data_IF_589802292085
#
_entry.id   IF_589802292085
#
_cell.length_a   1.000
_cell.length_b   1.000
_cell.length_c   1.000
_cell.angle_alpha   90.00
_cell.angle_beta   90.00
_cell.angle_gamma   90.00
#
_symmetry.space_group_name_H-M   'P 1'
#
loop_
_entity.id
_entity.type
_entity.pdbx_description
1 polymer ?
#
# COMPACT_ATOMS: atom_id res chain seq x y z
N UNK A 1 0.64 0.86 35.20
CA UNK A 1 1.31 2.10 34.67
C UNK A 1 2.15 1.69 33.42
N UNK A 2 2.47 2.11 32.55
CA UNK A 2 3.24 1.65 31.17
C UNK A 2 3.91 2.87 31.12
N UNK A 3 5.81 2.59 31.32
CA UNK A 3 6.59 3.49 30.75
C UNK A 3 6.68 3.50 29.01
N UNK A 4 6.36 4.49 28.53
CA UNK A 4 6.45 4.51 27.20
C UNK A 4 7.20 5.64 26.54
N UNK A 5 8.47 5.94 25.42
CA UNK A 5 9.55 7.05 24.90
C UNK A 5 10.06 8.06 25.99
N UNK A 6 9.78 7.37 27.42
CA UNK A 6 10.49 8.35 28.43
C UNK A 6 9.10 9.17 28.97
N UNK A 7 7.62 8.86 29.09
CA UNK A 7 6.83 9.12 29.50
C UNK A 7 6.10 8.16 30.14
N UNK A 8 5.08 8.39 31.11
CA UNK A 8 4.48 7.62 31.69
C UNK A 8 2.68 7.54 31.81
N UNK A 9 2.17 6.35 30.79
CA UNK A 9 0.81 6.46 30.96
C UNK A 9 0.03 5.79 31.81
N UNK A 10 -0.62 7.01 33.12
CA UNK A 10 -1.69 6.56 34.29
C UNK A 10 -3.18 6.17 33.67
N UNK A 11 -3.20 4.86 33.99
CA UNK A 11 -4.95 4.52 33.66
C UNK A 11 -5.46 5.09 35.59
N UNK A 12 -6.51 5.29 35.07
CA UNK A 12 -7.61 5.74 36.26
C UNK A 12 -8.79 5.30 35.63
N UNK A 13 -9.62 4.19 36.53
CA UNK A 13 -10.52 3.89 36.64
C UNK A 13 -11.72 4.89 37.54
N UNK A 14 -12.53 5.43 36.44
CA UNK A 14 -13.40 6.75 37.60
C UNK A 14 -15.06 5.30 37.66
N UNK A 15 -15.00 5.10 38.64
CA UNK A 15 -16.46 4.51 39.54
C UNK A 15 -17.61 5.80 39.06
N UNK A 16 -18.53 5.32 38.23
CA UNK A 16 -19.99 6.46 38.55
C UNK A 16 -20.26 6.43 37.23
N UNK A 17 -21.64 6.93 37.89
CA UNK A 17 -23.13 7.41 36.47
C UNK A 17 -22.55 8.32 35.51
N UNK A 18 -21.42 8.93 35.80
CA UNK A 18 -21.13 9.75 34.72
C UNK A 18 -19.72 9.82 33.98
N UNK A 19 -18.96 8.64 34.49
CA UNK A 19 -17.86 8.47 34.21
C UNK A 19 -17.63 8.56 32.21
N UNK A 20 -16.70 8.95 31.69
CA UNK A 20 -16.31 9.26 30.27
C UNK A 20 -15.95 7.65 29.73
N UNK A 21 -17.12 7.49 28.98
CA UNK A 21 -16.74 6.14 28.23
C UNK A 21 -16.38 6.06 26.71
N UNK A 22 -15.40 5.44 25.98
CA UNK A 22 -15.54 5.23 24.51
C UNK A 22 -15.51 4.11 24.13
N UNK A 23 -16.29 3.84 22.56
CA UNK A 23 -16.53 2.43 22.49
C UNK A 23 -14.94 1.89 21.47
N UNK A 24 -14.23 2.47 21.42
CA UNK A 24 -12.96 2.63 20.87
C UNK A 24 -11.68 1.57 21.51
N UNK A 25 -12.33 0.88 22.15
CA UNK A 25 -11.27 -0.37 22.87
C UNK A 25 -9.93 0.71 23.20
N UNK A 26 -8.73 0.19 23.16
CA UNK A 26 -7.37 0.38 23.66
C UNK A 26 -6.89 1.62 22.81
N UNK A 27 -8.22 2.47 22.08
CA UNK A 27 -7.49 3.40 21.28
C UNK A 27 -6.97 4.69 22.22
N UNK A 28 -7.68 5.12 23.19
CA UNK A 28 -6.70 6.03 24.41
C UNK A 28 -5.33 5.84 24.37
N UNK A 29 -5.17 4.44 24.59
CA UNK A 29 -3.65 4.12 24.90
C UNK A 29 -2.41 4.53 23.97
N UNK A 30 -3.22 4.41 22.55
CA UNK A 30 -2.45 4.75 21.00
C UNK A 30 -2.22 6.22 20.86
N UNK A 31 -3.55 7.04 21.01
CA UNK A 31 -3.57 8.58 21.24
C UNK A 31 -2.41 9.02 22.28
N UNK A 32 -2.46 9.03 23.42
CA UNK A 32 -1.26 8.86 24.40
C UNK A 32 0.14 8.22 23.93
N UNK A 33 0.13 7.55 22.95
CA UNK A 33 1.86 7.10 22.13
C UNK A 33 1.86 8.10 21.68
N UNK A 34 0.47 8.60 20.71
CA UNK A 34 1.04 9.50 19.73
C UNK A 34 1.11 10.88 20.07
N UNK A 35 0.86 11.08 21.37
CA UNK A 35 1.00 12.42 22.09
C UNK A 35 2.66 13.02 22.86
N UNK A 36 2.56 11.74 23.11
CA UNK A 36 4.62 11.40 23.81
C UNK A 36 5.30 11.97 22.62
N UNK A 37 4.86 11.25 21.64
CA UNK A 37 5.47 11.04 20.81
C UNK A 37 5.82 12.23 20.16
N UNK A 38 4.85 13.55 20.23
CA UNK A 38 4.71 14.65 19.72
C UNK A 38 3.84 14.31 18.16
N UNK A 39 3.88 13.41 17.54
CA UNK A 39 3.27 12.84 16.09
C UNK A 39 2.29 13.55 15.75
N UNK A 40 1.16 13.91 16.24
CA UNK A 40 -0.18 14.62 16.03
C UNK A 40 0.20 15.90 15.92
N UNK A 41 0.44 16.44 17.09
CA UNK A 41 1.33 18.02 17.12
C UNK A 41 1.88 18.31 16.06
N UNK A 42 3.29 17.76 15.63
CA UNK A 42 3.79 18.05 14.24
C UNK A 42 3.24 17.78 13.07
N UNK A 43 2.13 16.76 12.70
CA UNK A 43 1.52 16.72 11.96
C UNK A 43 -0.11 17.75 11.90
N UNK A 44 -0.36 18.07 12.94
CA UNK A 44 -0.89 19.52 12.85
C UNK A 44 -0.54 20.68 12.87
N UNK A 45 0.51 20.79 13.13
CA UNK A 45 1.51 22.20 12.93
C UNK A 45 1.43 22.01 11.56
N UNK A 46 2.17 21.25 10.65
CA UNK A 46 2.76 21.02 9.62
C UNK A 46 1.33 21.26 8.47
N UNK A 47 0.52 20.80 8.69
CA UNK A 47 -1.10 20.92 8.14
C UNK A 47 -1.41 22.23 7.25
N UNK A 48 -0.99 22.21 5.80
CA UNK A 48 -1.29 23.53 4.93
C UNK A 48 -2.53 23.97 4.85
N UNK A 49 -3.66 23.58 5.96
CA UNK A 49 -5.06 24.10 5.94
C UNK A 49 -5.10 25.59 6.36
N UNK A 50 -5.40 26.66 5.83
CA UNK A 50 -6.04 27.94 6.63
C UNK A 50 -7.48 27.99 6.00
N UNK A 51 -7.59 28.52 7.60
CA UNK A 51 -9.66 29.04 7.83
C UNK A 51 -9.01 30.39 8.25
N UNK A 52 -9.71 31.26 7.07
CA UNK A 52 -10.47 32.31 7.65
C UNK A 52 -11.37 32.89 8.28
N UNK A 53 -12.56 32.14 8.27
CA UNK A 53 -13.89 32.45 9.27
C UNK A 53 -13.52 32.31 10.49
N UNK A 54 -14.14 33.19 11.19
CA UNK A 54 -14.29 33.32 12.82
C UNK A 54 -14.58 32.22 13.39
N UNK A 55 -15.74 31.13 12.44
CA UNK A 55 -17.03 30.62 12.91
C UNK A 55 -15.99 29.05 12.39
N UNK A 56 -15.09 28.87 11.82
CA UNK A 56 -14.30 27.82 11.25
C UNK A 56 -14.07 26.65 12.15
N UNK A 57 -14.09 25.94 12.75
CA UNK A 57 -13.18 24.96 13.35
C UNK A 57 -12.24 24.86 13.53
N UNK A 58 -11.72 25.11 14.68
CA UNK A 58 -10.22 24.23 14.50
C UNK A 58 -9.36 23.63 14.02
N UNK A 59 -8.09 24.13 13.59
CA UNK A 59 -7.30 23.31 12.38
C UNK A 59 -7.49 21.85 13.26
N UNK A 60 -7.24 21.34 14.62
CA UNK A 60 -7.03 20.30 15.09
C UNK A 60 -7.91 19.51 15.43
N UNK A 61 -9.83 20.30 15.50
CA UNK A 61 -10.59 19.41 15.14
C UNK A 61 -10.78 18.73 14.30
N UNK A 62 -10.94 19.36 13.07
CA UNK A 62 -10.66 18.73 11.83
C UNK A 62 -9.81 17.43 11.69
N UNK A 63 -8.40 17.82 11.76
CA UNK A 63 -7.50 17.08 11.53
C UNK A 63 -7.67 15.39 12.79
N UNK A 64 -7.65 15.91 13.65
CA UNK A 64 -8.02 14.57 15.44
C UNK A 64 -9.77 13.88 14.00
N UNK A 65 -10.70 14.95 14.30
CA UNK A 65 -11.44 13.86 13.56
C UNK A 65 -11.52 12.79 12.21
N UNK A 66 -10.46 13.67 11.24
CA UNK A 66 -9.82 12.35 10.37
C UNK A 66 -9.16 11.27 11.30
N UNK A 67 -8.08 11.84 12.02
CA UNK A 67 -7.29 10.36 12.42
C UNK A 67 -8.24 9.52 13.42
N UNK A 68 -9.38 10.20 13.97
CA UNK A 68 -9.55 9.34 14.78
C UNK A 68 -10.92 8.49 13.70
N UNK A 69 -11.45 8.71 12.83
CA UNK A 69 -12.13 8.59 12.09
C UNK A 69 -11.61 7.12 11.43
N UNK A 70 -10.41 7.07 11.44
CA UNK A 70 -9.10 5.95 10.15
C UNK A 70 -8.99 5.31 11.33
N UNK A 71 -8.41 5.82 12.61
CA UNK A 71 -8.34 4.33 13.58
C UNK A 71 -9.03 3.94 14.24
N UNK A 72 -10.42 4.20 14.12
CA UNK A 72 -12.19 3.56 14.15
C UNK A 72 -12.20 2.64 12.84
N UNK A 73 -11.26 2.61 12.26
CA UNK A 73 -11.78 1.43 10.82
C UNK A 73 -12.95 2.32 9.89
N UNK A 74 -13.28 3.29 10.37
CA UNK A 74 -13.90 4.56 9.43
C UNK A 74 -13.29 4.41 7.61
N UNK A 75 -14.47 4.16 6.52
CA UNK A 75 -14.29 4.42 5.16
C UNK A 75 -15.07 5.09 4.76
N UNK A 76 -15.97 5.73 5.22
CA UNK A 76 -17.02 6.74 4.22
C UNK A 76 -16.86 7.88 5.69
N UNK A 77 -17.09 9.17 4.97
CA UNK A 77 -17.33 10.14 5.62
C UNK A 77 -18.40 10.35 6.93
N UNK A 78 -19.53 9.90 6.47
CA UNK A 78 -20.96 8.93 7.06
C UNK A 78 -20.64 8.74 8.65
N UNK A 79 -19.67 7.87 8.29
CA UNK A 79 -19.24 7.04 9.67
C UNK A 79 -19.10 8.16 11.30
N UNK A 80 -18.23 9.08 10.85
CA UNK A 80 -17.40 10.46 11.58
C UNK A 80 -18.78 10.32 12.47
N UNK A 81 -19.84 10.67 11.96
CA UNK A 81 -21.04 10.62 13.03
C UNK A 81 -21.14 9.97 14.42
N UNK A 82 -20.46 8.28 14.48
CA UNK A 82 -20.66 7.57 15.35
C UNK A 82 -19.28 8.24 16.31
N UNK A 83 -18.76 9.08 16.16
CA UNK A 83 -17.49 9.46 16.84
C UNK A 83 -18.12 10.67 17.40
N UNK A 84 -19.29 11.06 17.67
CA UNK A 84 -19.69 12.47 18.17
C UNK A 84 -20.20 11.61 19.52
N UNK A 85 -20.50 10.60 19.85
CA UNK A 85 -20.41 10.16 21.34
C UNK A 85 -19.49 9.12 21.98
N UNK A 86 -18.09 9.78 21.83
CA UNK A 86 -17.01 9.47 22.22
C UNK A 86 -16.88 10.68 23.30
N UNK A 87 -16.63 10.49 24.57
CA UNK A 87 -16.68 11.25 25.37
C UNK A 87 -14.70 11.23 26.14
N UNK A 88 -13.95 10.22 25.06
CA UNK A 88 -12.54 9.70 25.77
C UNK A 88 -11.44 10.38 25.04
N UNK A 89 -11.62 10.17 23.54
CA UNK A 89 -10.47 10.24 22.87
C UNK A 89 -10.74 11.71 22.07
N UNK A 90 -11.06 12.63 22.03
CA UNK A 90 -10.99 13.74 21.56
C UNK A 90 -10.52 14.51 22.24
N UNK A 91 -10.90 14.57 23.59
CA UNK A 91 -10.01 15.41 24.56
C UNK A 91 -8.34 15.05 24.50
N UNK A 92 -8.02 13.79 24.46
CA UNK A 92 -6.71 12.98 24.64
C UNK A 92 -5.99 13.59 23.77
N UNK A 93 -6.86 14.41 22.47
CA UNK A 93 -5.93 14.85 21.32
C UNK A 93 -6.31 16.12 21.75
N UNK A 94 -6.37 16.92 22.30
CA UNK A 94 -6.53 18.65 22.97
C UNK A 94 -7.57 18.96 21.78
N UNK A 95 -8.63 18.08 21.71
CA UNK A 95 -9.73 18.85 20.42
C UNK A 95 -10.61 19.20 21.02
N UNK A 96 -11.62 20.45 20.93
CA UNK A 96 -12.51 20.63 21.69
C UNK A 96 -13.79 19.95 21.14
N UNK A 97 -14.12 19.36 20.31
CA UNK A 97 -15.24 18.32 19.35
C UNK A 97 -14.70 17.91 18.10
N UNK A 98 -15.83 16.57 18.20
CA UNK A 98 -15.75 16.00 17.01
C UNK A 98 -16.21 17.14 15.81
N UNK A 99 -15.89 17.24 14.77
CA UNK A 99 -16.65 18.07 13.79
C UNK A 99 -17.41 17.13 12.64
N UNK A 100 -18.64 18.15 11.94
CA UNK A 100 -19.36 16.89 10.93
C UNK A 100 -18.41 16.42 9.93
N UNK A 101 -18.94 15.50 9.10
CA UNK A 101 -18.59 14.98 7.85
C UNK A 101 -18.44 16.21 6.72
N UNK A 102 -19.26 17.04 6.87
CA UNK A 102 -19.12 18.14 6.05
C UNK A 102 -18.18 19.33 6.09
N UNK A 103 -18.07 19.66 7.13
CA UNK A 103 -17.03 19.69 7.74
C UNK A 103 -15.40 19.81 7.36
N UNK A 104 -15.41 18.97 7.95
CA UNK A 104 -14.22 17.72 7.48
C UNK A 104 -13.85 17.70 5.44
N UNK A 105 -15.06 17.56 5.16
CA UNK A 105 -15.04 17.48 3.97
C UNK A 105 -14.87 19.07 3.25
N UNK A 106 -15.11 20.01 3.49
CA UNK A 106 -15.25 21.24 3.10
C UNK A 106 -13.35 21.62 3.09
N UNK A 107 -13.05 21.52 4.56
CA UNK A 107 -11.59 21.93 4.90
C UNK A 107 -11.02 21.09 4.36
N UNK A 108 -10.87 19.95 4.13
CA UNK A 108 -9.60 19.24 3.10
C UNK A 108 -9.63 19.33 2.10
N UNK A 109 -11.20 19.45 1.37
CA UNK A 109 -11.08 20.17 -0.26
C UNK A 109 -9.81 21.62 -0.35
N UNK A 110 -10.11 22.53 0.58
CA UNK A 110 -9.28 24.07 0.62
C UNK A 110 -7.66 23.76 0.49
N UNK A 111 -6.89 22.40 1.22
CA UNK A 111 -5.68 22.40 0.87
C UNK A 111 -5.29 21.90 -1.06
N UNK A 112 -4.60 22.60 -1.01
CA UNK A 112 -4.13 22.12 -2.74
C UNK A 112 -3.41 20.96 -2.69
N UNK A 113 -3.42 20.49 -3.56
CA UNK A 113 -3.32 18.96 -3.77
C UNK A 113 -1.54 18.91 -3.77
N UNK A 114 -1.12 19.72 -3.91
CA UNK A 114 0.55 19.45 -4.18
C UNK A 114 0.96 19.88 -2.23
N UNK A 115 0.39 20.36 -1.56
CA UNK A 115 1.12 21.06 -0.42
C UNK A 115 0.49 20.01 0.34
N UNK A 116 -0.93 19.36 0.44
CA UNK A 116 -0.88 18.41 0.85
C UNK A 116 -0.37 16.73 0.85
N UNK A 117 -0.09 16.83 -0.50
CA UNK A 117 1.27 15.22 -0.43
C UNK A 117 2.12 15.80 -0.26
N UNK A 118 2.96 17.00 -0.23
CA UNK A 118 3.97 17.41 0.37
C UNK A 118 3.81 16.82 2.27
N UNK A 119 2.96 18.05 2.67
CA UNK A 119 2.87 17.36 4.33
C UNK A 119 2.60 16.25 4.66
N UNK A 120 2.21 15.19 3.55
CA UNK A 120 1.76 13.74 4.02
C UNK A 120 2.89 12.98 4.06
N UNK A 121 3.52 13.77 2.98
CA UNK A 121 4.88 12.79 2.82
C UNK A 121 5.90 12.80 3.74
N UNK A 122 6.41 14.24 3.86
CA UNK A 122 7.27 14.72 5.11
C UNK A 122 6.98 14.14 6.52
N UNK A 123 5.89 14.08 7.01
CA UNK A 123 5.24 12.92 8.08
C UNK A 123 5.25 11.39 8.21
N UNK A 124 4.88 11.23 6.66
CA UNK A 124 5.58 9.86 6.70
C UNK A 124 6.86 9.21 6.35
N UNK A 125 7.66 10.09 6.20
CA UNK A 125 9.61 9.94 6.24
C UNK A 125 9.32 10.07 7.29
N UNK A 126 9.31 10.59 8.28
CA UNK A 126 9.72 11.20 9.86
C UNK A 126 9.30 9.81 10.39
N UNK A 127 8.31 9.45 10.12
CA UNK A 127 7.67 8.23 11.13
C UNK A 127 8.70 6.71 10.31
N UNK A 128 9.01 6.95 9.14
CA UNK A 128 9.34 5.16 8.44
C UNK A 128 10.98 5.50 8.62
N UNK A 129 11.56 6.52 8.09
CA UNK A 129 13.47 6.57 7.69
C UNK A 129 13.80 5.76 9.08
N UNK A 130 13.55 5.96 9.97
CA UNK A 130 14.70 5.35 10.70
C UNK A 130 14.24 3.81 10.91
N UNK A 131 13.09 3.29 10.08
CA UNK A 131 12.95 2.19 9.73
C UNK A 131 13.74 1.50 8.71
N UNK A 132 14.19 2.02 7.62
CA UNK A 132 15.21 2.03 6.75
C UNK A 132 16.66 2.06 6.78
N UNK A 133 17.00 1.59 7.64
CA UNK A 133 18.13 1.51 8.41
C UNK A 133 18.79 0.06 7.90
N UNK A 134 18.19 -0.94 7.92
CA UNK A 134 18.39 -2.32 7.98
C UNK A 134 17.97 -2.78 6.24
N UNK A 135 18.32 -3.98 5.60
CA UNK A 135 18.45 -4.37 4.12
C UNK A 135 16.88 -4.18 4.50
N UNK A 136 16.20 -4.00 3.33
CA UNK A 136 14.55 -3.89 3.11
C UNK A 136 14.24 -4.00 2.14
N UNK A 137 13.05 -4.68 1.59
CA UNK A 137 12.56 -4.65 0.06
C UNK A 137 11.13 -3.78 -0.46
N UNK A 138 11.13 -2.71 -1.68
CA UNK A 138 9.86 -2.69 -1.84
C UNK A 138 9.34 -3.02 -2.39
N UNK A 139 7.58 -3.05 -2.32
CA UNK A 139 7.37 -3.38 -2.94
C UNK A 139 6.18 -2.80 -3.42
N UNK A 140 5.90 -2.85 -5.04
CA UNK A 140 5.34 -1.84 -5.99
C UNK A 140 3.62 -2.54 -6.47
N UNK A 141 2.39 -1.88 -6.25
CA UNK A 141 1.61 -2.56 -6.43
C UNK A 141 0.57 -1.35 -6.78
N UNK A 142 -0.72 -1.75 -8.02
CA UNK A 142 -1.84 -1.04 -8.04
C UNK A 142 -2.74 -1.94 -8.23
N UNK A 143 -3.47 -0.75 -7.08
CA UNK A 143 -5.02 -1.53 -6.59
C UNK A 143 -6.44 -0.61 -7.46
N UNK A 144 -6.90 -1.53 -7.94
CA UNK A 144 -8.09 -0.24 -8.82
C UNK A 144 -9.36 -0.44 -7.85
N UNK A 145 -9.82 0.39 -7.92
CA UNK A 145 -10.98 0.83 -6.65
C UNK A 145 -12.08 1.56 -7.28
N UNK A 146 -13.18 0.98 -7.76
CA UNK A 146 -14.29 1.10 -7.91
C UNK A 146 -15.11 2.32 -7.04
N UNK A 147 -15.71 3.57 -7.74
CA UNK A 147 -16.55 4.45 -7.00
C UNK A 147 -18.05 4.31 -7.44
N UNK A 148 -18.83 4.96 -6.50
CA UNK A 148 -19.87 5.02 -6.61
C UNK A 148 -20.36 6.58 -6.73
N UNK A 149 -19.90 7.08 -6.88
CA UNK A 149 -20.64 8.99 -6.78
C UNK A 149 -19.77 9.12 -7.75
N UNK A 150 -19.46 10.76 -7.72
CA UNK A 150 -18.83 11.77 -8.42
C UNK A 150 -17.65 12.83 -8.54
N UNK A 151 -16.89 11.50 -7.86
CA UNK A 151 -15.11 11.75 -7.05
C UNK A 151 -14.19 12.46 -8.53
N UNK A 152 -13.78 13.36 -8.24
CA UNK A 152 -12.85 14.00 -9.13
C UNK A 152 -11.95 12.88 -9.54
N UNK A 153 -11.51 12.83 -10.55
CA UNK A 153 -10.59 12.22 -11.48
C UNK A 153 -11.07 10.70 -12.37
N UNK A 154 -12.23 10.25 -11.18
CA UNK A 154 -13.23 9.03 -11.63
C UNK A 154 -13.29 9.12 -13.08
N UNK A 155 -12.94 8.23 -13.66
CA UNK A 155 -13.19 7.27 -15.23
C UNK A 155 -13.17 5.92 -15.26
N UNK A 156 -13.87 5.76 -16.35
CA UNK A 156 -13.77 4.37 -16.54
C UNK A 156 -12.14 4.13 -17.08
N UNK A 157 -11.79 2.79 -16.93
CA UNK A 157 -10.71 2.00 -16.90
C UNK A 157 -10.90 0.32 -16.79
N UNK A 158 -9.58 0.18 -17.23
CA UNK A 158 -9.54 -1.69 -16.19
C UNK A 158 -9.86 -1.63 -15.13
N UNK A 159 -11.13 -2.58 -14.91
CA UNK A 159 -11.58 -2.67 -13.80
C UNK A 159 -11.93 -4.09 -13.76
N UNK A 160 -11.46 -5.11 -13.12
CA UNK A 160 -11.77 -6.39 -13.20
C UNK A 160 -12.80 -6.99 -12.48
N UNK A 161 -13.06 -6.37 -11.29
CA UNK A 161 -14.02 -6.33 -10.54
C UNK A 161 -15.66 -5.83 -10.78
N UNK A 162 -15.10 -4.78 -11.34
CA UNK A 162 -16.36 -3.95 -11.93
C UNK A 162 -16.63 -3.29 -13.54
N UNK A 163 -16.35 -4.09 -14.43
CA UNK A 163 -16.15 -3.44 -16.04
C UNK A 163 -17.33 -2.10 -15.92
N UNK A 164 -16.57 -1.38 -16.80
CA UNK A 164 -17.80 -0.24 -17.32
C UNK A 164 -17.85 1.00 -16.01
N UNK A 165 -17.46 0.55 -14.57
CA UNK A 165 -17.23 1.82 -14.01
C UNK A 165 -16.26 2.46 -13.58
N UNK A 166 -16.77 3.82 -13.16
CA UNK A 166 -15.58 5.07 -12.86
C UNK A 166 -14.87 3.81 -11.64
N UNK A 167 -13.61 4.78 -11.55
CA UNK A 167 -12.71 3.99 -11.04
C UNK A 167 -11.53 5.05 -10.47
N UNK A 168 -10.79 4.70 -9.62
CA UNK A 168 -9.53 5.12 -9.16
C UNK A 168 -8.37 4.09 -9.22
N UNK A 169 -7.52 4.30 -9.76
CA UNK A 169 -5.99 3.48 -9.60
C UNK A 169 -4.93 4.42 -7.97
N UNK A 170 -4.81 3.04 -7.40
CA UNK A 170 -4.13 3.33 -6.14
C UNK A 170 -2.90 2.91 -6.38
N UNK A 171 -1.82 3.81 -6.88
CA UNK A 171 -0.38 3.41 -6.81
C UNK A 171 0.44 3.25 -5.33
N UNK A 172 0.63 2.38 -4.72
CA UNK A 172 1.54 1.70 -3.61
C UNK A 172 2.23 1.08 -3.64
N UNK A 173 3.16 2.32 -2.40
CA UNK A 173 4.89 1.24 -2.32
C UNK A 173 4.95 1.27 -0.76
N UNK A 174 5.37 -0.32 -0.68
CA UNK A 174 4.83 -0.64 0.40
C UNK A 174 6.12 -1.33 1.09
N UNK A 175 7.34 -1.17 2.05
CA UNK A 175 8.10 -1.75 2.69
C UNK A 175 7.65 -3.22 3.45
N UNK A 176 7.72 -4.08 2.56
CA UNK A 176 7.40 -5.77 2.46
C UNK A 176 7.28 -6.32 3.84
N UNK A 177 8.82 -6.04 4.37
CA UNK A 177 8.62 -6.47 5.68
C UNK A 177 8.52 -5.98 6.63
N UNK A 178 7.83 -4.74 6.61
CA UNK A 178 7.22 -4.35 7.91
C UNK A 178 5.62 -4.08 7.37
N UNK A 179 5.21 -4.42 6.31
CA UNK A 179 3.98 -4.02 5.70
C UNK A 179 3.41 -2.80 5.98
N UNK A 180 4.13 -1.89 5.91
CA UNK A 180 4.03 -0.29 6.04
C UNK A 180 4.40 0.53 4.56
N UNK A 181 3.58 1.24 4.88
CA UNK A 181 3.05 2.20 3.25
C UNK A 181 3.93 3.26 3.58
N UNK A 182 5.05 3.32 2.12
CA UNK A 182 5.99 4.44 1.94
C UNK A 182 5.19 5.57 1.44
N UNK A 183 4.79 5.23 0.20
CA UNK A 183 3.56 6.37 -0.26
C UNK A 183 2.61 5.81 -1.21
N UNK A 184 1.33 6.35 -1.30
CA UNK A 184 0.57 6.13 -1.94
C UNK A 184 0.21 7.31 -3.20
N UNK A 185 -0.10 6.79 -4.54
CA UNK A 185 -0.43 8.01 -5.81
C UNK A 185 -1.19 7.55 -6.07
N UNK A 186 -2.80 8.54 -6.28
CA UNK A 186 -3.78 8.32 -6.59
C UNK A 186 -4.13 8.94 -8.08
N UNK A 187 -4.40 8.48 -9.08
CA UNK A 187 -4.67 8.02 -10.02
C UNK A 187 -6.17 8.34 -10.95
N UNK A 188 -6.11 8.31 -11.73
CA UNK A 188 -7.57 8.35 -12.59
C UNK A 188 -7.26 6.88 -12.98
N UNK A 189 -8.93 6.23 -13.31
CA UNK A 189 -9.26 4.55 -13.52
C UNK A 189 -8.65 3.84 -14.35
N UNK A 190 -7.89 4.62 -15.76
CA UNK A 190 -7.48 4.54 -16.66
C UNK A 190 -6.09 4.42 -16.51
N UNK A 191 -5.41 4.63 -15.54
CA UNK A 191 -3.93 4.97 -15.32
C UNK A 191 -3.41 3.97 -14.37
N UNK A 192 -3.76 2.62 -14.16
CA UNK A 192 -3.95 1.59 -13.99
C UNK A 192 -2.31 0.52 -14.54
N UNK A 193 -1.47 0.89 -15.46
CA UNK A 193 -0.56 0.32 -16.25
C UNK A 193 1.13 1.05 -15.04
N UNK A 194 1.87 0.06 -14.90
CA UNK A 194 3.47 0.58 -14.63
C UNK A 194 3.81 1.69 -15.02
N UNK A 195 3.50 1.77 -16.51
CA UNK A 195 4.25 3.42 -17.22
C UNK A 195 3.46 4.82 -15.98
N UNK A 196 2.72 4.42 -15.64
CA UNK A 196 1.72 5.85 -15.14
C UNK A 196 2.34 5.64 -13.29
N UNK A 197 2.87 4.37 -12.75
CA UNK A 197 3.19 4.11 -11.01
C UNK A 197 4.56 4.64 -11.60
N UNK A 198 5.35 4.34 -12.13
CA UNK A 198 7.02 4.41 -12.49
C UNK A 198 7.63 5.90 -11.85
N UNK A 199 7.25 6.91 -12.41
CA UNK A 199 7.33 8.24 -12.04
C UNK A 199 7.66 8.41 -10.49
N UNK A 200 6.07 8.11 -9.92
CA UNK A 200 5.98 7.83 -8.40
C UNK A 200 7.13 6.87 -7.82
N UNK A 201 7.20 5.98 -8.19
CA UNK A 201 7.80 4.77 -7.88
C UNK A 201 9.63 5.75 -7.45
N UNK A 202 10.10 6.64 -8.51
CA UNK A 202 11.35 7.33 -9.12
C UNK A 202 11.39 8.36 -8.22
N UNK A 203 10.45 8.78 -8.34
CA UNK A 203 10.22 10.10 -7.28
C UNK A 203 10.77 10.00 -5.75
N UNK A 204 10.08 8.25 -5.60
CA UNK A 204 10.41 7.60 -4.06
C UNK A 204 11.40 7.62 -3.90
N UNK A 205 12.14 7.18 -4.55
CA UNK A 205 13.41 6.25 -4.35
C UNK A 205 14.75 7.95 -4.16
N UNK A 206 14.41 8.30 -5.54
CA UNK A 206 15.39 9.99 -4.91
C UNK A 206 15.18 11.01 -3.68
N UNK A 207 13.59 11.23 -3.41
CA UNK A 207 13.66 11.22 -2.41
C UNK A 207 13.82 10.76 -1.12
N UNK A 208 14.29 9.36 -1.12
CA UNK A 208 14.58 8.62 -0.14
C UNK A 208 16.32 8.58 0.14
N UNK A 209 16.40 8.74 -1.02
CA UNK A 209 17.99 8.93 -1.20
C UNK A 209 19.07 7.90 -1.25
N UNK A 210 20.20 7.85 -1.64
CA UNK A 210 20.75 6.38 -1.50
C UNK A 210 21.47 5.80 -0.05
N UNK A 211 21.14 6.35 1.48
CA UNK A 211 21.01 5.71 2.30
C UNK A 211 19.78 4.84 2.69
N UNK A 212 18.88 5.30 2.10
CA UNK A 212 17.58 4.70 2.62
C UNK A 212 17.11 3.58 1.71
N UNK A 213 18.60 3.50 0.25
CA UNK A 213 17.47 2.99 -0.65
C UNK A 213 17.15 1.26 -0.16
N UNK A 214 15.99 0.58 -1.13
CA UNK A 214 15.73 -0.89 -0.76
C UNK A 214 16.82 -1.40 -1.53
N UNK A 215 16.74 -2.67 -0.81
CA UNK A 215 17.85 -4.01 -1.10
C UNK A 215 17.15 -4.45 -2.51
N UNK A 216 16.04 -4.58 -2.03
CA UNK A 216 15.27 -5.07 -3.40
C UNK A 216 14.05 -4.10 -3.53
N UNK A 217 13.81 -3.95 -4.90
CA UNK A 217 12.58 -3.81 -5.88
C UNK A 217 11.59 -4.88 -6.56
N UNK A 218 10.58 -4.91 -5.47
CA UNK A 218 9.57 -6.11 -6.01
C UNK A 218 8.53 -5.71 -6.92
N UNK A 219 7.71 -6.10 -7.94
CA UNK A 219 6.47 -5.77 -8.64
C UNK A 219 5.69 -7.03 -8.99
N UNK A 220 4.47 -6.93 -9.69
CA UNK A 220 3.94 -7.67 -10.44
C UNK A 220 4.37 -7.58 -12.11
N UNK A 221 3.66 -8.24 -12.88
CA UNK A 221 4.07 -8.96 -14.33
C UNK A 221 3.62 -7.34 -15.66
N UNK A 222 3.17 -5.93 -14.48
CA UNK A 222 3.04 -4.99 -15.19
C UNK A 222 4.19 -4.02 -15.25
N UNK A 223 5.05 -4.76 -14.04
CA UNK A 223 6.39 -4.10 -13.72
C UNK A 223 7.57 -4.55 -14.78
N UNK A 224 7.14 -5.70 -15.60
CA UNK A 224 8.11 -6.55 -15.95
C UNK A 224 8.42 -5.72 -17.53
N UNK A 225 8.35 -4.70 -17.66
CA UNK A 225 8.42 -3.76 -19.02
C UNK A 225 9.74 -3.28 -18.87
N UNK A 226 10.20 -3.10 -20.35
CA UNK A 226 11.50 -2.84 -20.60
C UNK A 226 11.84 -1.40 -20.20
N UNK A 227 11.04 -0.28 -20.23
CA UNK A 227 11.11 1.08 -19.62
C UNK A 227 11.42 0.97 -18.03
N UNK A 228 10.53 -0.03 -17.34
CA UNK A 228 10.94 0.33 -15.89
C UNK A 228 12.36 -0.61 -15.49
N UNK A 229 12.37 -1.47 -16.56
CA UNK A 229 13.76 -2.41 -16.13
C UNK A 229 14.77 -2.01 -16.29
N UNK A 230 14.80 -0.83 -17.94
CA UNK A 230 16.11 -0.42 -17.58
C UNK A 230 16.62 1.07 -17.02
N UNK A 231 15.49 1.52 -16.38
CA UNK A 231 15.66 2.82 -15.15
C UNK A 231 15.89 2.15 -14.40
N UNK A 232 16.02 0.74 -13.74
CA UNK A 232 15.76 0.27 -12.32
C UNK A 232 17.62 0.26 -13.00
N UNK A 233 18.45 -0.66 -13.77
CA UNK A 233 19.51 -1.16 -14.35
C UNK A 233 20.10 0.28 -14.44
N UNK A 234 19.52 1.24 -14.83
CA UNK A 234 20.46 2.52 -14.50
C UNK A 234 20.62 3.34 -13.79
N UNK A 235 20.11 2.93 -12.38
CA UNK A 235 20.14 2.82 -10.95
C UNK A 235 21.31 2.48 -10.24
N UNK A 236 21.38 1.37 -10.58
CA UNK A 236 22.06 0.35 -9.82
C UNK A 236 20.94 -0.35 -8.74
N UNK A 237 19.82 -0.47 -9.04
CA UNK A 237 18.43 -0.90 -7.87
C UNK A 237 18.16 -2.22 -8.57
N UNK A 238 18.63 -3.16 -7.67
CA UNK A 238 18.04 -4.31 -7.49
C UNK A 238 16.61 -4.93 -8.05
N UNK A 239 16.12 -5.70 -9.37
CA UNK A 239 14.64 -6.20 -8.76
C UNK A 239 14.25 -7.10 -9.11
N UNK A 240 13.31 -7.44 -9.19
CA UNK A 240 12.23 -8.81 -9.04
C UNK A 240 10.82 -8.60 -9.54
N UNK A 241 10.80 -8.45 -10.72
CA UNK A 241 9.54 -8.35 -11.30
C UNK A 241 8.57 -9.59 -12.32
N UNK A 242 7.83 -10.37 -11.75
CA UNK A 242 6.89 -10.97 -12.57
C UNK A 242 6.70 -10.50 -14.09
N UNK A 243 6.96 -12.53 -14.82
CA UNK A 243 6.91 -11.81 -16.37
C UNK A 243 5.41 -12.43 -16.71
N UNK A 244 4.75 -11.77 -17.88
CA UNK A 244 3.55 -12.19 -18.31
C UNK A 244 4.08 -13.15 -19.05
N UNK A 245 2.47 -14.51 -18.96
CA UNK A 245 2.87 -15.41 -19.95
C UNK A 245 3.03 -15.61 -21.33
N UNK A 246 3.80 -14.45 -21.51
CA UNK A 246 3.96 -14.81 -23.61
C UNK A 246 3.72 -16.13 -23.66
N UNK A 247 3.53 -15.90 -24.85
CA UNK A 247 4.41 -17.33 -25.70
C UNK A 247 5.72 -17.79 -25.99
N UNK A 248 6.37 -16.64 -25.73
CA UNK A 248 8.26 -16.52 -25.65
C UNK A 248 8.30 -16.81 -24.17
N UNK A 249 7.87 -16.94 -22.90
CA UNK A 249 7.83 -17.19 -21.63
C UNK A 249 7.46 -18.43 -21.59
N UNK A 250 6.36 -19.12 -22.52
CA UNK A 250 5.84 -20.50 -22.12
C UNK A 250 6.52 -21.53 -22.65
N UNK A 251 7.39 -20.95 -23.74
CA UNK A 251 8.41 -22.09 -24.77
C UNK A 251 9.28 -21.99 -23.34
N UNK A 252 9.80 -20.96 -23.17
CA UNK A 252 11.14 -20.84 -22.04
C UNK A 252 10.67 -22.01 -20.90
N UNK A 253 9.65 -21.86 -20.33
CA UNK A 253 9.01 -22.82 -19.28
C UNK A 253 9.19 -24.03 -19.75
N UNK A 254 8.69 -24.18 -21.07
CA UNK A 254 8.29 -25.32 -21.35
C UNK A 254 9.77 -26.50 -21.47
N UNK A 255 10.81 -25.72 -21.85
CA UNK A 255 12.08 -26.20 -22.35
C UNK A 255 12.96 -26.56 -21.09
N UNK A 256 12.40 -25.44 -19.89
CA UNK A 256 13.24 -25.99 -18.74
C UNK A 256 12.75 -26.88 -17.82
N UNK A 257 11.12 -27.44 -18.27
CA UNK A 257 10.68 -28.16 -17.50
C UNK A 257 11.60 -30.03 -17.97
N UNK A 258 12.00 -29.77 -19.06
CA UNK A 258 12.22 -30.95 -19.71
C UNK A 258 13.98 -31.15 -18.93
N UNK A 259 14.14 -30.03 -18.47
CA UNK A 259 16.10 -30.32 -17.81
C UNK A 259 15.74 -30.13 -16.13
N UNK A 260 16.96 -31.24 -15.94
CA UNK A 260 16.87 -32.05 -14.75
C UNK A 260 17.96 -30.96 -13.99
N UNK A 261 18.44 -29.79 -14.26
CA UNK A 261 18.75 -29.18 -13.25
C UNK A 261 18.28 -27.92 -12.01
N UNK A 262 17.23 -28.60 -11.53
CA UNK A 262 16.36 -27.92 -10.88
C UNK A 262 17.25 -27.68 -9.10
N UNK A 263 16.80 -26.75 -8.98
CA UNK A 263 17.48 -26.67 -7.17
C UNK A 263 16.73 -26.48 -6.27
N UNK A 264 16.95 -27.16 -4.79
CA UNK A 264 15.91 -26.83 -4.04
C UNK A 264 16.06 -25.23 -3.76
N UNK A 265 14.71 -24.66 -3.51
CA UNK A 265 14.53 -23.20 -3.43
C UNK A 265 13.99 -23.05 -1.80
N UNK A 266 13.65 -23.92 -1.15
CA UNK A 266 13.01 -24.20 0.21
C UNK A 266 11.30 -24.30 -0.31
N UNK A 267 10.70 -24.87 0.74
CA UNK A 267 9.02 -24.78 0.86
C UNK A 267 8.75 -25.25 -0.10
N UNK A 268 9.41 -26.50 -0.21
CA UNK A 268 8.90 -27.99 -1.59
C UNK A 268 8.58 -26.56 -3.16
N UNK A 269 9.49 -25.61 -2.96
CA UNK A 269 9.89 -25.41 -4.66
C UNK A 269 11.20 -25.49 -5.16
N UNK A 270 11.12 -25.49 -6.08
CA UNK A 270 12.39 -25.59 -6.93
C UNK A 270 13.10 -25.12 -8.06
N UNK A 271 13.54 -23.60 -7.70
CA UNK A 271 14.44 -23.09 -8.85
C UNK A 271 15.40 -23.08 -9.86
N UNK A 272 15.64 -22.45 -10.73
CA UNK A 272 16.67 -22.65 -12.03
C UNK A 272 16.86 -20.96 -12.36
N UNK A 273 18.13 -21.35 -12.69
CA UNK A 273 18.37 -19.79 -13.65
C UNK A 273 18.51 -19.89 -15.08
N UNK A 274 17.85 -18.81 -15.50
CA UNK A 274 17.92 -18.91 -17.21
C UNK A 274 18.26 -17.36 -17.59
N UNK A 275 18.07 -17.57 -19.00
CA UNK A 275 18.00 -16.55 -19.29
C UNK A 275 17.55 -16.15 -20.47
N UNK A 276 16.55 -14.68 -20.64
CA UNK A 276 15.73 -14.47 -21.71
C UNK A 276 15.48 -13.29 -22.45
N UNK A 277 15.30 -13.21 -23.62
CA UNK A 277 15.03 -12.07 -24.26
C UNK A 277 13.52 -11.84 -25.09
N UNK A 278 12.74 -11.09 -24.18
CA UNK A 278 11.69 -10.81 -24.49
C UNK A 278 11.53 -9.51 -25.88
N UNK A 279 10.56 -9.42 -26.37
CA UNK A 279 10.33 -8.80 -27.85
C UNK A 279 10.50 -6.89 -27.22
N UNK A 280 10.65 -6.57 -27.32
CA UNK A 280 11.09 -5.31 -26.97
C UNK A 280 11.64 -5.11 -25.33
N UNK A 281 12.44 -5.80 -25.46
CA UNK A 281 13.37 -6.12 -24.73
C UNK A 281 14.93 -5.39 -25.50
N UNK A 282 15.68 -4.74 -24.92
CA UNK A 282 16.98 -4.38 -25.82
C UNK A 282 18.52 -5.06 -25.57
N UNK A 283 17.93 -5.75 -24.35
CA UNK A 283 19.19 -7.36 -24.05
C UNK A 283 18.56 -8.19 -23.43
N UNK A 284 19.42 -9.32 -23.54
CA UNK A 284 19.04 -10.37 -22.87
C UNK A 284 19.50 -10.40 -21.36
N UNK A 285 18.59 -10.78 -20.25
CA UNK A 285 17.90 -10.85 -19.09
C UNK A 285 18.25 -12.42 -18.05
N UNK A 286 18.91 -12.07 -17.22
CA UNK A 286 18.82 -13.26 -16.46
C UNK A 286 17.32 -13.27 -15.90
N UNK A 287 16.49 -14.48 -15.58
CA UNK A 287 15.67 -14.73 -15.23
C UNK A 287 15.47 -16.15 -14.22
N UNK A 288 14.89 -16.26 -13.00
CA UNK A 288 14.69 -16.82 -12.36
C UNK A 288 13.03 -17.62 -12.47
N UNK A 289 13.26 -19.40 -12.68
CA UNK A 289 12.58 -20.09 -13.25
C UNK A 289 12.00 -20.73 -11.65
N UNK A 290 10.65 -20.58 -11.79
CA UNK A 290 10.17 -21.65 -10.29
C UNK A 290 9.58 -22.51 -10.36
N UNK A 291 9.44 -23.72 -9.54
CA UNK A 291 7.99 -24.79 -9.83
C UNK A 291 8.19 -25.37 -8.80
N UNK A 292 6.88 -25.94 -8.36
CA UNK A 292 6.69 -26.81 -7.40
C UNK A 292 5.64 -28.51 -7.48
N UNK A 293 5.59 -28.74 -6.90
CA UNK A 293 4.73 -30.37 -7.16
C UNK A 293 3.02 -29.53 -6.30
N UNK A 294 2.07 -30.02 -7.05
CA UNK A 294 0.84 -29.36 -6.84
C UNK A 294 0.46 -31.33 -5.92
N UNK A 295 0.28 -31.13 -4.98
CA UNK A 295 -0.40 -32.57 -4.22
C UNK A 295 -1.63 -32.52 -4.97
N UNK A 296 -2.09 -34.21 -5.35
CA UNK A 296 -3.56 -34.14 -5.82
C UNK A 296 -3.98 -33.54 -7.12
N UNK A 297 -3.05 -33.23 -8.21
CA UNK A 297 -3.09 -33.43 -9.23
C UNK A 297 -2.59 -34.68 -9.93
N UNK A 298 -3.31 -35.70 -10.23
CA UNK A 298 -2.97 -37.35 -11.03
C UNK A 298 -2.93 -36.71 -12.55
N UNK A 299 -2.09 -37.05 -13.31
CA UNK A 299 -1.76 -37.09 -14.53
C UNK A 299 -2.67 -37.30 -15.89
N UNK A 300 -3.53 -37.96 -15.04
CA UNK A 300 -4.82 -38.45 -15.72
C UNK A 300 -6.08 -37.66 -16.14
N UNK A 301 -6.22 -36.40 -15.40
CA UNK A 301 -7.19 -35.11 -15.72
C UNK A 301 -6.34 -34.53 -16.26
N UNK A 302 -5.49 -34.18 -17.25
CA UNK A 302 -5.02 -33.32 -18.33
C UNK A 302 -5.23 -33.66 -19.72
N UNK A 303 -5.27 -35.20 -19.69
CA UNK A 303 -5.79 -35.43 -21.22
C UNK A 303 -7.36 -34.75 -21.70
N UNK A 304 -8.72 -34.64 -20.76
CA UNK A 304 -9.45 -34.17 -20.64
C UNK A 304 -9.72 -32.73 -20.77
N UNK A 305 -8.86 -32.22 -20.67
CA UNK A 305 -9.29 -30.60 -20.75
C UNK A 305 -8.20 -30.04 -21.58
N UNK A 306 -9.00 -29.19 -22.33
CA UNK A 306 -8.35 -29.24 -23.72
C UNK A 306 -7.21 -27.97 -23.34
N UNK A 307 -6.17 -27.90 -24.74
CA UNK A 307 -4.44 -27.53 -24.64
C UNK A 307 -4.31 -26.32 -23.84
N UNK A 308 -5.20 -25.32 -23.05
CA UNK A 308 -5.41 -24.40 -22.30
C UNK A 308 -5.21 -24.46 -20.70
N UNK A 309 -5.83 -25.98 -20.41
CA UNK A 309 -5.59 -26.17 -19.07
C UNK A 309 -4.26 -26.62 -18.51
N UNK A 310 -3.08 -26.89 -19.65
CA UNK A 310 -2.06 -27.53 -19.70
C UNK A 310 -1.16 -26.27 -19.18
N UNK A 311 -1.61 -25.28 -19.42
CA UNK A 311 -0.68 -24.31 -19.29
C UNK A 311 -0.58 -23.22 -18.15
N UNK A 312 -1.97 -23.68 -16.94
CA UNK A 312 -2.17 -23.01 -15.44
C UNK A 312 -1.19 -23.39 -14.75
N UNK A 313 -0.34 -24.61 -15.22
CA UNK A 313 1.13 -24.87 -14.49
C UNK A 313 1.19 -24.00 -13.68
N UNK A 314 0.80 -23.85 -12.19
CA UNK A 314 1.92 -23.35 -11.42
C UNK A 314 2.09 -22.11 -10.95
N UNK A 315 2.00 -20.71 -11.68
CA UNK A 315 1.98 -19.77 -11.50
C UNK A 315 0.52 -18.89 -11.14
N UNK A 316 -0.40 -19.11 -11.91
CA UNK A 316 -1.90 -19.48 -11.45
C UNK A 316 -1.81 -19.61 -10.30
N UNK A 317 -1.99 -20.72 -9.92
CA UNK A 317 -2.82 -21.46 -8.94
C UNK A 317 -2.37 -20.75 -7.73
N UNK A 318 -0.92 -21.00 -8.00
CA UNK A 318 0.05 -20.60 -6.71
C UNK A 318 -0.38 -18.87 -5.80
N UNK A 319 -0.62 -18.20 -6.53
CA UNK A 319 -1.11 -17.12 -6.42
C UNK A 319 -2.50 -17.29 -5.63
N UNK A 320 -3.31 -18.28 -6.24
CA UNK A 320 -4.61 -18.46 -5.44
C UNK A 320 -4.64 -19.41 -3.97
N UNK A 321 -3.99 -20.09 -4.35
CA UNK A 321 -3.37 -20.96 -2.56
C UNK A 321 -2.91 -20.32 -1.66
N UNK A 322 -2.60 -18.95 -1.81
CA UNK A 322 -1.49 -18.06 -1.33
C UNK A 322 -2.50 -16.90 -0.49
N UNK A 323 -3.97 -16.99 -1.36
CA UNK A 323 -4.88 -15.92 -0.99
C UNK A 323 -5.68 -16.12 -0.29
N UNK A 324 -5.80 -17.61 0.00
CA UNK A 324 -6.16 -18.28 0.83
C UNK A 324 -5.83 -18.99 2.49
N UNK A 325 -4.73 -18.36 2.86
CA UNK A 325 -3.40 -18.40 4.10
C UNK A 325 -3.03 -17.25 4.81
#
# INVERSE_FOLDING_TARGET
MVDTFGGRIQVEWEAGERAAVTPLGQLPFFLEYLKQGGLFDGWVAGCPLHLTSPNAPPKRDILGTVLLSVLAGHYRYSHITMLRCDAVTPPLLGMTRVVSEDAVRRALGKIEASAGRQWLQENLDYCIRPLLQEPWILDVDTTVKPLYGHQQGAVVGYNPTKPGRPSHTYHSYILANLRLILDVDVQSGNQHAAKHSAPGLWALLDRLGSQCAPWLLRGDKDWGNEGVIREAERRGQAYLFKLRLTKNVKRTLERAMREQDWHDAGAGWQGKHGELRLMGWSRQRRVVLLRRHLAGVTTNQHEAAGQDSQLALGFVEVDKARQEV
#
